data_IF_673724868387
#
_entry.id   IF_673724868387
#
_cell.length_a   1.000
_cell.length_b   1.000
_cell.length_c   1.000
_cell.angle_alpha   90.00
_cell.angle_beta   90.00
_cell.angle_gamma   90.00
#
_symmetry.space_group_name_H-M   'P 1'
#
loop_
_entity.id
_entity.type
_entity.pdbx_description
1 polymer ?
#
# COMPACT_ATOMS: atom_id res chain seq x y z
N UNK A 1 -17.35 -3.14 -1.59
CA UNK A 1 -16.36 -2.12 -1.82
C UNK A 1 -14.84 -2.56 -2.22
N UNK A 2 -14.54 -3.90 -0.78
CA UNK A 2 -13.59 -5.00 -1.28
C UNK A 2 -13.23 -5.78 -2.58
N UNK A 3 -14.43 -6.28 -3.49
CA UNK A 3 -14.51 -6.69 -4.60
C UNK A 3 -13.77 -5.85 -5.87
N UNK A 4 -14.37 -4.25 -5.79
CA UNK A 4 -14.28 -3.17 -6.91
C UNK A 4 -12.61 -3.05 -6.97
N UNK A 5 -12.37 -2.92 -5.37
CA UNK A 5 -10.37 -2.95 -5.50
C UNK A 5 -9.76 -3.72 -6.17
N UNK A 6 -10.09 -5.16 -5.82
CA UNK A 6 -9.88 -6.29 -6.08
C UNK A 6 -9.87 -6.87 -7.69
N UNK A 7 -11.04 -6.37 -7.91
CA UNK A 7 -11.22 -6.31 -9.66
C UNK A 7 -10.17 -5.34 -10.86
N UNK A 8 -10.41 -4.40 -9.99
CA UNK A 8 -9.61 -3.32 -10.29
C UNK A 8 -7.98 -3.17 -10.31
N UNK A 9 -7.30 -4.14 -9.31
CA UNK A 9 -5.89 -4.55 -9.07
C UNK A 9 -5.49 -6.08 -10.10
N UNK A 10 -6.76 -6.39 -10.26
CA UNK A 10 -6.83 -8.36 -11.68
C UNK A 10 -6.55 -7.60 -12.38
N UNK A 11 -7.38 -6.60 -13.11
CA UNK A 11 -7.51 -5.98 -14.12
C UNK A 11 -6.26 -5.33 -15.13
N UNK A 12 -5.63 -4.46 -13.71
CA UNK A 12 -4.52 -3.70 -14.08
C UNK A 12 -2.91 -4.23 -14.10
N UNK A 13 -2.84 -5.36 -12.94
CA UNK A 13 -1.59 -6.00 -12.95
C UNK A 13 -1.39 -7.82 -12.83
N UNK A 14 -2.93 -7.65 -13.03
CA UNK A 14 -3.06 -9.37 -12.90
C UNK A 14 -2.79 -9.85 -14.00
N UNK A 15 -2.14 -10.84 -14.24
CA UNK A 15 -2.04 -11.84 -15.71
C UNK A 15 -2.64 -13.06 -15.52
N UNK A 16 -2.95 -13.75 -16.06
CA UNK A 16 -3.86 -15.03 -16.47
C UNK A 16 -2.52 -16.04 -16.12
N UNK A 17 -1.11 -15.54 -16.02
CA UNK A 17 0.07 -16.57 -16.27
C UNK A 17 0.69 -16.16 -14.68
N UNK A 18 0.11 -14.78 -14.04
CA UNK A 18 0.52 -14.84 -12.65
C UNK A 18 -0.59 -14.03 -11.79
N UNK A 19 -1.29 -15.41 -10.70
CA UNK A 19 -1.81 -15.16 -10.00
C UNK A 19 -1.70 -13.91 -9.09
N UNK A 20 -0.53 -13.83 -8.23
CA UNK A 20 -0.12 -13.05 -7.41
C UNK A 20 -0.06 -11.72 -7.98
N UNK A 21 -0.43 -10.77 -7.52
CA UNK A 21 -0.54 -9.53 -7.70
C UNK A 21 0.99 -9.33 -6.82
N UNK A 22 2.07 -8.45 -7.56
CA UNK A 22 3.23 -8.29 -7.03
C UNK A 22 3.33 -6.45 -7.02
N UNK A 23 3.26 -5.76 -5.81
CA UNK A 23 3.16 -4.88 -5.38
C UNK A 23 4.85 -3.97 -4.63
N UNK A 24 4.62 -2.75 -5.08
CA UNK A 24 6.10 -1.90 -4.47
C UNK A 24 6.08 -2.21 -2.75
N UNK A 25 7.31 -2.69 -1.96
CA UNK A 25 7.16 -2.79 -0.86
C UNK A 25 6.54 -1.44 0.35
N UNK A 26 5.78 -1.98 1.62
CA UNK A 26 5.39 -0.98 1.90
C UNK A 26 6.26 -0.03 2.79
N UNK A 27 7.27 -0.39 3.24
CA UNK A 27 7.98 0.53 3.82
C UNK A 27 9.11 1.37 2.29
N UNK A 28 8.58 1.50 0.72
CA UNK A 28 9.26 2.36 0.10
C UNK A 28 7.79 3.69 0.23
N UNK A 29 6.77 2.99 0.60
CA UNK A 29 5.37 3.70 0.21
C UNK A 29 5.04 4.95 1.60
N UNK A 30 5.08 3.96 3.07
CA UNK A 30 4.47 4.69 3.99
C UNK A 30 4.60 5.53 4.46
N UNK A 31 6.07 6.10 4.57
CA UNK A 31 5.98 7.08 5.21
C UNK A 31 6.51 8.33 4.00
N UNK A 32 6.47 8.46 2.89
CA UNK A 32 6.36 9.28 1.54
C UNK A 32 5.63 10.68 2.08
N UNK A 33 5.58 11.72 2.32
CA UNK A 33 5.45 12.77 1.63
C UNK A 33 4.70 13.14 0.03
N UNK A 34 3.83 14.37 -0.27
CA UNK A 34 3.62 14.52 -1.52
C UNK A 34 5.02 14.52 -2.72
N UNK A 35 6.38 15.13 -2.14
CA UNK A 35 7.63 15.28 -2.92
C UNK A 35 8.34 13.93 -2.78
N UNK A 36 8.45 13.27 -1.94
CA UNK A 36 8.35 11.84 -2.16
C UNK A 36 8.17 10.92 -2.73
N UNK A 37 6.66 11.46 -2.75
CA UNK A 37 5.98 10.58 -3.94
C UNK A 37 5.90 10.97 -5.23
N UNK A 38 6.43 11.77 -5.72
CA UNK A 38 6.27 12.24 -7.00
C UNK A 38 7.87 11.65 -7.19
N UNK A 39 8.92 11.83 -6.40
CA UNK A 39 10.49 11.29 -6.66
C UNK A 39 10.45 9.85 -6.56
N UNK A 40 9.65 9.12 -6.10
CA UNK A 40 9.50 7.51 -5.92
C UNK A 40 8.84 6.98 -7.38
N UNK A 41 7.76 8.29 -7.63
CA UNK A 41 7.48 7.57 -9.04
C UNK A 41 8.21 8.23 -10.20
N UNK A 42 9.13 8.74 -10.22
CA UNK A 42 10.20 9.64 -11.65
C UNK A 42 11.22 8.22 -11.13
N UNK A 43 11.66 7.79 -10.06
CA UNK A 43 12.50 6.61 -9.91
C UNK A 43 12.43 5.39 -10.35
N UNK A 44 10.64 4.90 -10.93
CA UNK A 44 10.20 3.63 -10.50
C UNK A 44 10.35 3.42 -12.66
N UNK A 45 10.16 2.36 -12.46
CA UNK A 45 10.44 2.10 -14.27
C UNK A 45 8.77 2.56 -14.47
N UNK A 46 8.55 2.89 -15.60
CA UNK A 46 7.04 2.78 -15.83
C UNK A 46 5.98 1.48 -15.29
N UNK A 47 6.37 0.33 -15.77
CA UNK A 47 5.34 -0.49 -15.18
C UNK A 47 4.89 -1.08 -14.05
N UNK A 48 6.41 -0.23 -12.95
CA UNK A 48 5.99 -0.24 -11.78
C UNK A 48 5.55 0.71 -10.78
N UNK A 49 5.09 1.94 -11.76
CA UNK A 49 4.85 3.15 -10.91
C UNK A 49 3.50 2.32 -10.45
N UNK A 50 2.32 1.88 -11.13
CA UNK A 50 1.48 1.26 -10.92
C UNK A 50 1.24 0.52 -9.83
N UNK A 51 1.91 -0.17 -9.63
CA UNK A 51 2.47 -1.14 -8.50
C UNK A 51 2.34 -0.89 -7.25
N UNK A 52 3.55 0.94 -7.35
CA UNK A 52 3.18 1.82 -5.73
C UNK A 52 2.00 2.50 -5.90
N UNK A 53 1.38 2.72 -6.60
CA UNK A 53 -0.09 3.61 -6.23
C UNK A 53 -0.52 1.69 -5.90
N UNK A 54 -0.73 0.66 -6.39
CA UNK A 54 -1.78 -0.20 -5.93
C UNK A 54 -1.20 -0.74 -4.22
N UNK A 55 0.01 0.10 -4.21
CA UNK A 55 0.37 -0.72 -2.60
C UNK A 55 -0.74 -0.03 -1.93
N UNK A 56 -0.13 1.16 -2.18
CA UNK A 56 -1.16 2.97 -1.64
C UNK A 56 -2.56 2.85 -1.27
N UNK A 57 -3.50 2.17 -2.17
CA UNK A 57 -4.44 1.69 -2.77
C UNK A 57 -4.54 0.83 -1.53
N UNK A 58 -3.85 0.00 -1.24
CA UNK A 58 -4.40 -0.99 -0.37
C UNK A 58 -3.92 -1.15 1.14
N UNK A 59 -2.83 -0.09 1.15
CA UNK A 59 -2.90 0.16 2.95
C UNK A 59 -4.05 1.12 3.21
N UNK A 60 -4.14 2.38 2.06
CA UNK A 60 -5.80 2.97 2.49
C UNK A 60 -7.36 2.25 2.81
N UNK A 61 -7.32 1.65 1.71
CA UNK A 61 -8.18 0.81 1.81
C UNK A 61 -7.94 -0.41 3.26
N UNK A 62 -7.30 -0.86 3.93
CA UNK A 62 -6.39 -1.65 4.79
C UNK A 62 -7.25 -0.78 6.20
N UNK A 63 -6.98 0.35 5.99
CA UNK A 63 -7.37 1.28 7.41
C UNK A 63 -8.44 1.45 7.57
N UNK A 64 -8.87 1.92 6.13
CA UNK A 64 -10.10 2.60 6.25
C UNK A 64 -11.60 1.64 6.18
N UNK A 65 -11.48 0.70 6.01
CA UNK A 65 -12.15 -0.44 6.02
C UNK A 65 -12.06 -1.58 7.21
N UNK A 66 -11.01 -1.59 7.63
CA UNK A 66 -10.40 -2.75 8.70
C UNK A 66 -11.03 -2.75 9.95
N UNK A 67 -11.58 -2.20 10.32
CA UNK A 67 -13.01 -1.89 11.48
C UNK A 67 -12.57 -0.81 12.26
N UNK A 68 -12.97 -0.09 13.36
CA UNK A 68 -12.88 0.79 14.42
C UNK A 68 -11.85 1.07 14.82
N UNK A 69 -10.83 0.00 15.10
CA UNK A 69 -9.46 0.05 15.70
C UNK A 69 -8.84 0.81 14.66
N UNK A 70 -8.49 0.05 13.21
CA UNK A 70 -7.58 0.84 12.65
C UNK A 70 -8.26 2.33 12.05
N UNK A 71 -9.36 2.12 11.96
CA UNK A 71 -10.02 4.05 11.38
C UNK A 71 -9.38 4.83 12.80
N UNK A 72 -9.46 4.52 13.73
CA UNK A 72 -8.97 5.51 15.24
C UNK A 72 -7.73 5.59 15.04
N UNK A 73 -6.63 4.65 14.47
CA UNK A 73 -5.26 5.01 13.80
C UNK A 73 -5.45 6.28 13.09
N UNK A 74 -5.95 6.06 11.72
CA UNK A 74 -6.20 7.53 10.84
C UNK A 74 -6.46 8.29 11.92
N UNK A 75 -7.50 8.44 12.44
CA UNK A 75 -8.02 9.72 12.73
C UNK A 75 -7.00 10.15 13.93
N UNK A 76 -6.41 9.40 14.72
CA UNK A 76 -5.29 9.82 15.39
C UNK A 76 -4.40 10.40 14.76
N UNK A 77 -3.82 9.71 13.83
CA UNK A 77 -2.85 10.49 12.58
C UNK A 77 -3.55 12.02 12.03
N UNK A 78 -4.29 12.16 11.63
CA UNK A 78 -5.05 13.22 11.18
C UNK A 78 -5.53 14.43 12.22
N UNK A 79 -5.46 14.02 13.17
CA UNK A 79 -6.02 14.87 14.40
C UNK A 79 -4.03 15.45 14.55
N UNK A 80 -2.95 14.54 14.56
CA UNK A 80 -1.43 15.06 14.39
C UNK A 80 -0.68 15.31 13.62
N UNK A 81 -1.33 15.54 12.14
CA UNK A 81 -1.17 16.01 10.99
C UNK A 81 -1.15 17.58 11.15
N UNK A 82 -2.63 17.58 11.80
CA UNK A 82 -2.73 19.48 11.71
C UNK A 82 -1.90 19.89 12.69
N UNK A 83 -0.93 19.56 13.53
CA UNK A 83 0.14 20.14 14.46
C UNK A 83 1.47 19.88 13.57
N UNK A 84 2.11 21.41 12.91
CA UNK A 84 3.10 21.68 12.38
C UNK A 84 4.67 20.57 12.96
N UNK A 85 4.79 19.76 12.65
CA UNK A 85 6.64 19.93 12.89
C UNK A 85 7.19 18.17 13.09
N UNK A 86 6.52 17.25 12.62
CA UNK A 86 6.63 15.88 13.05
C UNK A 86 5.83 15.00 11.84
N UNK A 87 6.83 14.19 11.14
CA UNK A 87 6.11 13.73 9.88
C UNK A 87 5.48 12.49 10.76
N UNK A 88 4.14 12.41 10.00
CA UNK A 88 2.82 11.37 10.11
C UNK A 88 3.44 10.20 10.41
N UNK A 89 4.11 9.80 11.70
CA UNK A 89 4.08 8.24 11.39
C UNK A 89 3.22 7.37 11.71
N UNK A 90 2.50 7.23 10.44
CA UNK A 90 0.85 6.86 10.15
C UNK A 90 0.74 5.32 11.24
N UNK A 91 1.88 4.24 11.53
CA UNK A 91 2.06 3.32 12.44
C UNK A 91 2.90 3.32 13.24
N UNK A 92 3.08 2.66 14.51
CA UNK A 92 4.08 2.16 15.10
C UNK A 92 4.49 1.08 14.92
N UNK A 93 3.49 0.43 13.68
CA UNK A 93 4.06 -1.33 12.93
C UNK A 93 4.96 -0.88 12.38
N UNK A 94 5.75 -1.91 12.23
CA UNK A 94 7.12 -2.64 11.17
C UNK A 94 6.20 -2.60 9.71
N UNK A 95 7.23 -2.00 8.94
CA UNK A 95 6.31 -2.37 7.35
C UNK A 95 5.81 -3.85 7.01
N UNK A 96 6.66 -4.40 7.43
CA UNK A 96 7.07 -6.03 6.83
C UNK A 96 5.97 -6.87 8.17
N UNK A 97 4.90 -6.30 9.18
CA UNK A 97 3.86 -6.70 9.60
C UNK A 97 2.82 -6.17 8.91
N UNK A 98 2.86 -5.09 8.45
CA UNK A 98 1.80 -4.53 7.82
C UNK A 98 1.37 -5.47 6.64
N UNK A 99 2.51 -5.51 5.53
CA UNK A 99 2.50 -6.28 4.56
C UNK A 99 2.34 -7.42 5.07
N UNK A 100 2.56 -8.57 6.22
CA UNK A 100 2.00 -9.75 6.37
C UNK A 100 0.21 -9.65 6.66
N UNK A 101 0.31 -8.41 7.71
CA UNK A 101 -1.51 -8.49 7.36
C UNK A 101 -2.80 -8.10 6.23
N UNK A 102 -1.69 -6.91 5.41
CA UNK A 102 -2.68 -6.88 4.52
C UNK A 102 -2.54 -8.26 3.36
N UNK A 103 -1.15 -8.96 3.31
CA UNK A 103 -1.20 -10.29 2.38
C UNK A 103 -2.59 -11.14 2.84
N UNK A 104 -2.70 -11.22 4.14
CA UNK A 104 -3.83 -12.11 5.23
C UNK A 104 -4.78 -11.68 4.79
N UNK A 105 -4.86 -10.37 4.66
CA UNK A 105 -6.40 -9.33 4.64
C UNK A 105 -7.10 -9.95 3.22
N UNK A 106 -6.22 -10.26 2.20
CA UNK A 106 -6.43 -9.92 1.02
C UNK A 106 -6.44 -11.10 0.08
N UNK A 107 -5.84 -12.06 0.74
CA UNK A 107 -5.70 -13.94 0.62
C UNK A 107 -6.67 -14.12 0.62
N UNK A 108 -7.93 -14.01 1.93
CA UNK A 108 -9.28 -14.57 1.99
C UNK A 108 -9.99 -13.82 1.04
N UNK A 109 -9.72 -12.77 -0.03
CA UNK A 109 -10.61 -12.52 -0.92
C UNK A 109 -10.24 -12.63 -2.24
N UNK A 110 -9.31 -13.71 -2.14
CA UNK A 110 -9.22 -14.08 -3.62
C UNK A 110 -8.14 -13.12 -4.49
N UNK A 111 -7.58 -12.38 -3.59
CA UNK A 111 -6.13 -11.34 -4.03
C UNK A 111 -5.08 -11.76 -3.56
N UNK A 112 -4.28 -12.60 -4.03
CA UNK A 112 -3.02 -13.22 -3.89
C UNK A 112 -1.84 -12.02 -3.78
N UNK A 113 -1.27 -11.91 -2.75
CA UNK A 113 0.05 -10.57 -2.92
C UNK A 113 1.17 -11.08 -2.92
N UNK A 114 2.15 -10.27 -3.05
CA UNK A 114 3.68 -10.38 -3.29
C UNK A 114 4.48 -8.92 -3.07
N UNK A 115 5.03 -8.58 -2.39
CA UNK A 115 5.86 -7.51 -1.93
C UNK A 115 6.90 -7.54 -2.61
N UNK A 116 7.50 -7.30 -3.73
CA UNK A 116 8.82 -6.95 -3.94
C UNK A 116 9.11 -5.71 -4.88
N UNK A 117 10.48 -5.11 -5.28
CA UNK A 117 10.52 -4.60 -5.95
C UNK A 117 10.78 -5.48 -7.94
N UNK A 118 10.60 -4.83 -8.77
CA UNK A 118 10.62 -5.58 -9.82
C UNK A 118 12.50 -5.64 -9.79
N UNK A 119 13.25 -6.88 -10.61
CA UNK A 119 14.58 -6.66 -10.43
C UNK A 119 15.38 -5.75 -11.42
N UNK A 120 15.78 -4.85 -10.66
CA UNK A 120 16.40 -3.40 -11.69
C UNK A 120 16.62 -2.51 -10.69
N UNK A 121 16.23 -2.31 -9.01
CA UNK A 121 16.64 -0.74 -8.66
C UNK A 121 18.09 -1.58 -7.47
N UNK A 122 19.03 -1.09 -8.12
CA UNK A 122 20.27 -0.81 -7.21
C UNK A 122 20.40 0.73 -6.04
#
# INVERSE_FOLDING_TARGET
MDAAVRDHLKGRLGTTRQPTIRLVPVSKVLHLEGRGWVQLMEELPPDDRYRAYGTALLLTHYYLNGGPDRQQVVRKMLEQAGRRGRPNEMVDEAPEEIEARLTKFWNKRDLPLEFALSEGIK
#
